data_IF_111457153205
#
_entry.id   IF_111457153205
#
_cell.length_a   1.000
_cell.length_b   1.000
_cell.length_c   1.000
_cell.angle_alpha   90.00
_cell.angle_beta   90.00
_cell.angle_gamma   90.00
#
_symmetry.space_group_name_H-M   'P 1'
#
loop_
_entity.id
_entity.type
_entity.pdbx_description
1 polymer ?
#
# COMPACT_ATOMS: atom_id res chain seq x y z
N UNK A 1 -6.57 -7.36 -19.43
CA UNK A 1 -7.41 -8.71 -18.57
C UNK A 1 -5.78 -9.22 -18.04
N UNK A 2 -4.78 -9.32 -19.26
CA UNK A 2 -3.25 -10.16 -19.16
C UNK A 2 -2.68 -9.90 -17.60
N UNK A 3 -2.63 -8.21 -17.47
CA UNK A 3 -1.85 -8.02 -16.80
C UNK A 3 -1.95 -8.14 -15.04
N UNK A 4 -3.38 -8.14 -15.05
CA UNK A 4 -4.41 -8.26 -13.62
C UNK A 4 -4.21 -10.03 -13.35
N UNK A 5 -3.95 -10.67 -14.15
CA UNK A 5 -3.75 -12.04 -13.89
C UNK A 5 -2.65 -12.58 -14.20
N UNK A 6 -1.71 -12.09 -14.85
CA UNK A 6 0.10 -12.16 -14.36
C UNK A 6 0.34 -11.69 -13.28
N UNK A 7 0.27 -10.60 -13.13
CA UNK A 7 0.20 -9.94 -11.54
C UNK A 7 -0.42 -10.95 -10.34
N UNK A 8 -1.47 -11.48 -10.41
CA UNK A 8 -2.08 -12.39 -9.59
C UNK A 8 -1.14 -13.85 -9.15
N UNK A 9 -0.68 -14.40 -10.48
CA UNK A 9 -0.29 -15.50 -10.23
C UNK A 9 1.33 -15.49 -10.21
N UNK A 10 2.09 -14.26 -10.04
CA UNK A 10 3.50 -14.45 -9.49
C UNK A 10 3.51 -13.52 -7.94
N UNK A 11 2.77 -13.70 -7.43
CA UNK A 11 2.12 -12.53 -6.40
C UNK A 11 2.23 -14.20 -5.70
N UNK A 12 1.28 -15.16 -6.36
CA UNK A 12 0.98 -16.09 -5.55
C UNK A 12 2.34 -17.00 -5.18
N UNK A 13 3.08 -17.34 -6.46
CA UNK A 13 3.83 -18.01 -6.69
C UNK A 13 4.90 -17.44 -5.78
N UNK A 14 5.49 -15.89 -5.41
CA UNK A 14 6.25 -15.29 -4.76
C UNK A 14 5.98 -15.36 -3.28
N UNK A 15 4.97 -15.76 -2.90
CA UNK A 15 5.06 -16.19 -1.54
C UNK A 15 5.22 -17.25 -1.13
N UNK A 16 5.29 -18.95 -2.38
CA UNK A 16 6.14 -19.71 -1.43
C UNK A 16 7.59 -19.55 -2.08
N UNK A 17 8.11 -18.34 -1.99
CA UNK A 17 9.35 -18.12 -2.27
C UNK A 17 10.21 -17.79 -0.91
N UNK A 18 11.23 -18.94 -0.56
CA UNK A 18 12.03 -18.68 1.09
C UNK A 18 12.34 -17.19 1.64
N UNK A 19 12.54 -16.07 1.07
CA UNK A 19 12.60 -15.09 1.45
C UNK A 19 11.31 -14.51 1.89
N UNK A 20 10.39 -14.95 1.39
CA UNK A 20 9.18 -14.47 1.25
C UNK A 20 8.16 -15.05 2.48
N UNK A 21 8.19 -16.27 2.94
CA UNK A 21 7.98 -17.05 4.11
C UNK A 21 9.33 -16.38 5.34
N UNK A 22 10.55 -16.33 5.08
CA UNK A 22 11.00 -16.37 6.43
C UNK A 22 10.75 -14.89 7.02
N UNK A 23 10.71 -13.75 5.60
CA UNK A 23 9.98 -12.64 5.81
C UNK A 23 8.78 -12.16 6.63
N UNK A 24 8.15 -13.60 6.46
CA UNK A 24 6.78 -13.51 7.07
C UNK A 24 6.54 -14.33 8.33
N UNK A 25 7.43 -14.68 9.32
CA UNK A 25 7.77 -15.05 10.38
C UNK A 25 8.42 -13.76 11.13
N UNK A 26 9.02 -12.89 10.51
CA UNK A 26 10.14 -11.75 11.52
C UNK A 26 9.32 -11.14 12.19
N UNK A 27 7.69 -10.57 11.75
CA UNK A 27 7.37 -9.45 12.54
C UNK A 27 6.23 -10.44 13.47
N UNK A 28 5.71 -11.85 13.02
CA UNK A 28 5.20 -12.68 14.28
C UNK A 28 6.62 -12.75 15.48
N UNK A 29 7.48 -13.13 15.39
CA UNK A 29 8.73 -13.34 15.94
C UNK A 29 8.64 -11.96 16.77
N UNK A 30 8.96 -10.77 16.62
CA UNK A 30 9.23 -9.62 16.83
C UNK A 30 7.85 -9.43 17.87
N UNK A 31 6.86 -9.27 17.45
CA UNK A 31 5.62 -9.16 18.39
C UNK A 31 5.36 -10.12 19.70
N UNK A 32 6.15 -11.57 19.54
CA UNK A 32 5.91 -12.58 20.62
C UNK A 32 6.94 -12.37 21.04
N UNK A 33 8.04 -11.63 20.91
CA UNK A 33 8.91 -10.76 21.74
C UNK A 33 8.46 -9.55 22.80
N UNK A 34 7.56 -8.73 21.98
CA UNK A 34 7.12 -7.98 22.70
C UNK A 34 6.04 -8.46 23.85
N UNK A 35 5.30 -9.12 23.26
CA UNK A 35 4.36 -9.42 23.78
C UNK A 35 4.74 -9.99 25.25
N UNK A 36 5.82 -10.78 24.89
CA UNK A 36 6.29 -11.48 26.39
C UNK A 36 7.12 -10.89 27.17
N UNK A 37 8.21 -10.11 26.57
CA UNK A 37 8.87 -9.18 27.27
C UNK A 37 7.90 -7.87 28.11
N UNK A 38 6.45 -7.40 27.34
CA UNK A 38 5.63 -6.56 27.83
C UNK A 38 4.64 -7.22 29.21
N UNK A 39 4.43 -8.36 28.99
CA UNK A 39 3.82 -9.47 30.10
C UNK A 39 4.48 -9.81 31.30
N UNK A 40 5.48 -10.19 31.01
CA UNK A 40 6.92 -10.58 32.07
C UNK A 40 7.13 -8.96 32.80
N UNK A 41 7.43 -8.04 32.42
CA UNK A 41 7.80 -6.90 33.53
C UNK A 41 6.05 -6.01 33.72
N UNK A 42 5.35 -6.10 33.51
CA UNK A 42 4.30 -5.09 33.18
C UNK A 42 2.75 -5.70 33.50
N UNK A 43 2.27 -7.23 33.91
CA UNK A 43 1.31 -7.75 33.54
C UNK A 43 0.51 -7.24 35.10
N UNK A 44 1.31 -7.74 35.88
CA UNK A 44 1.16 -7.21 37.47
C UNK A 44 0.82 -6.02 37.75
N UNK A 45 2.30 -4.91 37.49
CA UNK A 45 1.69 -3.54 37.61
C UNK A 45 0.75 -2.92 36.74
N UNK A 46 0.32 -3.47 35.70
CA UNK A 46 -0.83 -2.41 34.86
C UNK A 46 -2.43 -3.94 35.55
N UNK A 47 -2.09 -4.82 36.05
CA UNK A 47 -3.68 -4.85 36.89
C UNK A 47 -3.82 -4.53 37.93
N UNK A 48 -2.61 -4.22 38.77
CA UNK A 48 -2.77 -3.22 39.56
C UNK A 48 -2.96 -1.95 39.73
N UNK A 49 -2.47 -1.16 38.74
CA UNK A 49 -2.92 0.19 38.15
C UNK A 49 -4.29 0.44 37.85
N UNK A 50 -4.75 -0.72 37.16
CA UNK A 50 -6.64 -0.71 36.61
C UNK A 50 -6.87 -1.56 38.28
N UNK A 51 -6.96 -1.63 38.73
CA UNK A 51 -7.71 -1.89 39.98
C UNK A 51 -7.54 -0.76 41.11
N UNK A 52 -6.80 -0.31 41.12
CA UNK A 52 -6.45 1.15 41.84
C UNK A 52 -7.42 2.00 41.66
N UNK A 53 -7.19 2.08 40.00
CA UNK A 53 -7.91 2.94 39.14
C UNK A 53 -9.74 2.65 39.65
N UNK A 54 -10.40 1.50 39.33
CA UNK A 54 -11.81 1.46 39.51
C UNK A 54 -11.91 1.29 41.21
N UNK A 55 -10.84 1.42 41.87
CA UNK A 55 -11.26 1.94 43.31
C UNK A 55 -11.26 2.51 44.18
N UNK A 56 -10.50 3.74 43.02
CA UNK A 56 -10.65 5.45 42.95
C UNK A 56 -12.20 5.78 42.69
N UNK A 57 -13.25 5.06 41.81
CA UNK A 57 -14.33 5.82 41.71
C UNK A 57 -14.73 5.22 42.77
N UNK A 58 -15.70 6.21 43.15
CA UNK A 58 -16.39 6.00 44.25
C UNK A 58 -18.16 5.51 44.01
N UNK A 59 -18.75 5.46 42.42
CA UNK A 59 -19.93 4.93 42.18
C UNK A 59 -19.58 3.48 41.86
N UNK A 60 -18.25 2.78 41.46
CA UNK A 60 -18.06 1.66 41.62
C UNK A 60 -18.07 0.51 42.56
N UNK A 61 -17.33 1.45 44.06
CA UNK A 61 -16.93 0.77 45.03
C UNK A 61 -18.29 0.25 45.58
N UNK A 62 -19.06 1.45 45.64
CA UNK A 62 -20.53 1.21 46.43
C UNK A 62 -21.45 0.22 45.27
N UNK A 63 -20.93 0.21 43.92
CA UNK A 63 -21.58 -0.92 42.68
C UNK A 63 -20.88 -2.14 43.56
N UNK A 64 -19.77 -2.56 44.04
CA UNK A 64 -19.10 -3.72 43.98
C UNK A 64 -20.07 -4.31 45.26
N UNK A 65 -19.50 -3.31 46.68
CA UNK A 65 -20.40 -3.45 47.96
C UNK A 65 -21.74 -4.32 47.85
N UNK A 66 -22.52 -3.54 47.00
CA UNK A 66 -24.07 -4.31 46.83
C UNK A 66 -23.84 -5.68 45.56
N UNK A 67 -23.05 -5.64 44.87
CA UNK A 67 -22.37 -7.03 44.31
C UNK A 67 -22.30 -8.60 45.29
N UNK A 68 -21.36 -7.59 45.90
CA UNK A 68 -20.69 -8.25 47.00
C UNK A 68 -21.59 -9.17 47.88
N UNK A 69 -22.85 -8.30 48.44
CA UNK A 69 -23.92 -8.56 49.29
C UNK A 69 -25.06 -9.41 48.61
N UNK A 70 -24.62 -9.91 47.03
CA UNK A 70 -25.57 -10.45 45.90
C UNK A 70 -24.54 -11.97 45.65
N UNK A 71 -24.13 -11.71 46.42
CA UNK A 71 -22.50 -13.33 46.42
C UNK A 71 -22.01 -13.01 44.88
N UNK A 72 -21.65 -11.85 44.75
CA UNK A 72 -20.82 -11.83 43.19
C UNK A 72 -19.58 -10.52 43.42
N UNK A 73 -19.39 -11.34 44.25
CA UNK A 73 -17.74 -10.61 44.79
C UNK A 73 -16.64 -10.87 43.85
N UNK A 74 -16.88 -11.98 43.49
CA UNK A 74 -15.04 -12.43 42.74
C UNK A 74 -15.39 -11.90 41.26
N UNK A 75 -16.56 -11.30 40.62
CA UNK A 75 -16.65 -10.30 39.56
C UNK A 75 -15.54 -9.46 39.26
N UNK A 76 -14.90 -8.30 39.97
CA UNK A 76 -13.89 -8.13 40.11
C UNK A 76 -12.71 -8.71 40.26
N UNK A 77 -12.41 -9.97 39.87
CA UNK A 77 -11.02 -10.71 39.85
C UNK A 77 -10.89 -11.07 38.15
N UNK A 78 -12.16 -11.15 37.72
CA UNK A 78 -12.05 -11.47 36.34
C UNK A 78 -12.05 -10.20 35.34
N UNK A 79 -12.46 -8.91 35.94
CA UNK A 79 -12.97 -7.68 35.06
C UNK A 79 -12.15 -7.33 34.91
N UNK A 80 -11.34 -6.79 36.00
CA UNK A 80 -9.57 -6.51 35.94
C UNK A 80 -8.82 -6.89 34.93
N UNK A 81 -8.79 -8.07 34.73
CA UNK A 81 -8.02 -8.78 33.54
C UNK A 81 -8.31 -8.71 31.91
N UNK A 82 -9.86 -8.45 31.80
CA UNK A 82 -10.43 -8.30 31.08
C UNK A 82 -10.06 -6.79 30.31
N UNK A 83 -10.58 -5.69 31.15
CA UNK A 83 -10.08 -4.13 30.86
C UNK A 83 -8.96 -4.33 30.08
N UNK A 84 -7.67 -4.68 31.00
CA UNK A 84 -6.36 -4.82 30.16
C UNK A 84 -6.26 -5.74 28.60
N UNK A 85 -7.06 -6.70 28.42
CA UNK A 85 -6.72 -7.10 27.84
C UNK A 85 -7.55 -6.79 26.49
N UNK A 86 -8.72 -5.84 26.33
CA UNK A 86 -9.30 -5.28 26.00
C UNK A 86 -8.88 -4.51 25.31
N UNK A 87 -8.24 -3.13 26.55
CA UNK A 87 -7.26 -2.13 26.00
C UNK A 87 -5.60 -1.94 25.29
N UNK A 88 -5.00 -3.16 25.48
CA UNK A 88 -4.26 -3.61 24.89
C UNK A 88 -4.22 -4.69 23.94
N UNK A 89 -5.36 -5.36 23.79
CA UNK A 89 -5.06 -5.89 22.20
C UNK A 89 -5.08 -5.09 21.08
N UNK A 90 -6.35 -3.90 21.01
CA UNK A 90 -6.00 -3.22 19.46
C UNK A 90 -4.96 -2.58 19.63
N UNK A 91 -3.84 -1.89 20.49
CA UNK A 91 -2.63 -1.52 20.62
C UNK A 91 -1.80 -2.35 19.94
N UNK A 92 -2.01 -3.42 20.40
CA UNK A 92 -1.09 -4.71 19.82
C UNK A 92 -1.16 -4.78 18.51
N UNK A 93 -2.45 -4.83 17.97
CA UNK A 93 -2.98 -5.16 16.22
C UNK A 93 -2.40 -3.89 15.96
N UNK A 94 -2.59 -2.50 16.08
CA UNK A 94 -1.92 -1.58 15.80
C UNK A 94 -0.45 -1.70 15.15
N UNK A 95 0.07 -2.09 16.11
CA UNK A 95 1.32 -1.86 16.37
C UNK A 95 2.04 -2.95 15.23
N UNK A 96 1.21 -4.31 15.53
CA UNK A 96 1.81 -5.30 14.44
C UNK A 96 1.40 -5.42 12.77
N UNK A 97 0.27 -4.64 13.00
CA UNK A 97 0.40 -3.89 11.15
C UNK A 97 1.38 -2.93 11.05
N UNK A 98 1.94 -2.14 11.81
CA UNK A 98 3.05 -0.72 11.41
C UNK A 98 4.45 -1.87 11.32
N UNK A 99 4.88 -2.79 11.94
CA UNK A 99 5.78 -3.44 11.50
C UNK A 99 5.75 -4.32 10.56
N UNK A 100 4.88 -4.71 10.55
CA UNK A 100 4.75 -5.45 9.06
C UNK A 100 4.66 -4.68 8.10
N UNK A 101 3.78 -3.56 8.38
CA UNK A 101 4.01 -2.44 7.02
C UNK A 101 5.34 -1.74 6.94
N UNK A 102 6.11 -1.53 7.91
CA UNK A 102 7.38 -1.35 7.83
C UNK A 102 8.78 -2.03 7.55
N UNK A 103 8.26 -3.30 7.71
CA UNK A 103 9.65 -4.12 7.82
C UNK A 103 9.48 -5.03 6.52
N UNK A 104 8.13 -5.48 5.98
CA UNK A 104 7.85 -6.60 4.90
C UNK A 104 7.37 -5.36 3.85
N UNK A 105 6.68 -4.59 3.66
CA UNK A 105 6.86 -4.01 2.57
C UNK A 105 7.19 -3.76 1.52
N UNK A 106 8.35 -2.77 1.91
CA UNK A 106 9.79 -2.31 1.34
C UNK A 106 10.77 -3.54 0.97
N UNK A 107 10.96 -4.50 2.24
CA UNK A 107 11.79 -6.19 1.51
C UNK A 107 11.11 -6.79 0.09
N UNK A 108 9.36 -6.98 0.11
CA UNK A 108 8.86 -7.32 -0.88
C UNK A 108 9.21 -6.71 -1.93
N UNK A 109 9.16 -5.21 -1.65
CA UNK A 109 9.07 -4.47 -3.15
C UNK A 109 10.41 -4.26 -3.92
N UNK A 110 11.71 -4.39 -2.57
CA UNK A 110 12.86 -4.66 -3.13
C UNK A 110 13.39 -5.86 -4.00
N UNK A 111 12.81 -7.23 -3.50
CA UNK A 111 12.68 -7.97 -3.80
C UNK A 111 11.88 -8.29 -5.57
N UNK A 112 10.89 -7.33 -5.88
CA UNK A 112 10.08 -7.86 -6.91
C UNK A 112 10.97 -6.95 -7.84
N UNK A 113 11.46 -5.57 -7.59
CA UNK A 113 11.98 -4.83 -7.85
C UNK A 113 13.62 -5.11 -8.93
N UNK A 114 14.27 -6.16 -8.02
CA UNK A 114 15.18 -6.46 -8.36
C UNK A 114 15.34 -7.65 -9.19
N UNK A 115 14.11 -8.40 -9.27
CA UNK A 115 14.02 -10.00 -9.84
C UNK A 115 13.17 -9.79 -10.78
N UNK A 116 12.53 -8.51 -11.27
CA UNK A 116 11.59 -8.43 -12.39
C UNK A 116 11.58 -7.23 -13.25
N UNK A 117 12.21 -6.23 -12.36
CA UNK A 117 12.13 -4.96 -13.16
C UNK A 117 13.62 -4.25 -12.59
N UNK A 118 14.62 -5.23 -13.29
CA UNK A 118 16.24 -4.28 -12.36
C UNK A 118 16.09 -3.14 -13.61
N UNK A 119 16.11 -3.07 -14.95
CA UNK A 119 16.16 -1.71 -15.74
C UNK A 119 15.37 -0.48 -15.37
N UNK A 120 13.99 -0.76 -14.11
CA UNK A 120 13.19 -0.03 -14.07
C UNK A 120 13.84 1.23 -13.00
N UNK A 121 14.02 2.47 -13.79
CA UNK A 121 14.98 3.38 -12.96
C UNK A 121 13.65 4.05 -11.35
N UNK A 122 14.71 3.84 -10.36
CA UNK A 122 14.18 4.46 -9.13
C UNK A 122 14.30 5.75 -9.02
N UNK A 123 13.14 6.57 -9.48
CA UNK A 123 13.26 8.12 -9.33
C UNK A 123 12.42 8.73 -8.11
N UNK A 124 12.52 7.94 -6.85
CA UNK A 124 12.42 8.24 -5.34
C UNK A 124 11.38 9.11 -4.63
N UNK A 125 10.15 8.78 -6.04
CA UNK A 125 9.31 10.26 -6.12
C UNK A 125 8.41 10.57 -4.51
N UNK A 126 8.44 9.21 -3.53
CA UNK A 126 7.63 8.95 -2.24
C UNK A 126 8.66 8.82 -1.76
N UNK A 127 8.26 9.31 -0.41
CA UNK A 127 8.78 9.43 1.25
C UNK A 127 8.12 8.87 2.19
N UNK A 128 8.75 8.06 3.03
CA UNK A 128 7.95 7.38 4.06
C UNK A 128 6.56 8.15 5.04
N UNK A 129 7.22 9.48 5.17
CA UNK A 129 6.15 10.76 5.20
C UNK A 129 5.42 10.80 4.61
N UNK A 130 5.18 10.82 3.47
CA UNK A 130 4.65 11.13 2.49
C UNK A 130 3.23 9.94 2.17
N UNK A 131 4.12 8.65 2.47
CA UNK A 131 2.91 7.32 2.86
C UNK A 131 2.11 7.55 3.53
N UNK A 132 2.15 7.77 5.02
CA UNK A 132 2.07 8.21 6.72
C UNK A 132 1.17 8.91 5.97
N UNK A 133 1.01 10.51 5.68
CA UNK A 133 -0.19 11.71 5.37
C UNK A 133 -0.93 10.60 4.26
N UNK A 134 -0.52 10.60 3.47
CA UNK A 134 -1.62 9.79 2.60
C UNK A 134 -2.60 8.43 2.90
N UNK A 135 -1.64 7.66 4.10
CA UNK A 135 -2.66 6.57 4.27
C UNK A 135 -3.49 7.10 5.05
N UNK A 136 -2.86 7.71 5.94
CA UNK A 136 -3.86 8.32 7.36
C UNK A 136 -4.69 9.32 6.73
N UNK A 137 -4.76 9.88 5.62
CA UNK A 137 -5.83 11.15 5.11
C UNK A 137 -6.60 9.98 4.37
N UNK A 138 -6.40 9.00 3.46
CA UNK A 138 -7.22 7.74 3.00
C UNK A 138 -8.41 7.09 4.17
N UNK A 139 -7.18 6.67 5.45
CA UNK A 139 -8.27 6.40 6.11
C UNK A 139 -9.25 7.30 6.98
N UNK A 140 -8.77 8.63 7.03
CA UNK A 140 -10.15 9.20 7.55
C UNK A 140 -11.03 9.10 6.27
N UNK A 141 -10.68 9.31 5.07
CA UNK A 141 -11.77 9.57 4.36
C UNK A 141 -12.71 8.32 4.04
N UNK A 142 -11.95 6.96 4.25
CA UNK A 142 -12.82 6.09 4.19
C UNK A 142 -13.63 5.61 5.85
N UNK A 143 -13.04 6.20 6.85
CA UNK A 143 -13.95 6.34 7.98
C UNK A 143 -14.92 7.11 7.68
N UNK A 144 -14.83 8.34 6.58
CA UNK A 144 -16.24 9.38 6.40
C UNK A 144 -16.67 8.56 5.36
N UNK A 145 -16.47 8.27 4.51
CA UNK A 145 -17.68 7.36 3.24
C UNK A 145 -18.25 6.13 4.67
N UNK A 146 -17.67 5.45 5.50
CA UNK A 146 -18.39 3.90 6.05
C UNK A 146 -19.34 4.95 7.18
N UNK A 147 -19.25 5.76 7.31
CA UNK A 147 -20.54 6.68 8.49
C UNK A 147 -21.75 7.10 7.48
N UNK A 148 -21.06 7.78 6.47
CA UNK A 148 -21.95 8.17 4.99
C UNK A 148 -22.74 7.05 4.57
N UNK A 149 -21.92 5.82 4.62
CA UNK A 149 -22.51 4.17 3.84
C UNK A 149 -23.53 3.92 5.12
N UNK A 150 -23.29 4.31 6.15
CA UNK A 150 -24.53 3.89 7.53
C UNK A 150 -26.25 3.68 6.99
N UNK A 151 -27.09 4.93 6.58
CA UNK A 151 -28.22 4.95 5.90
C UNK A 151 -28.34 3.85 4.74
N UNK A 152 -27.92 3.53 4.09
CA UNK A 152 -27.48 3.20 2.40
C UNK A 152 -27.45 1.42 3.16
N UNK A 153 -27.12 0.90 4.34
CA UNK A 153 -27.08 -0.04 4.75
C UNK A 153 -28.28 -1.23 4.94
N UNK A 154 -29.70 -0.15 4.94
CA UNK A 154 -30.68 -0.84 5.28
C UNK A 154 -31.08 -1.58 4.13
N UNK A 155 -30.67 -1.41 2.84
CA UNK A 155 -31.00 -1.75 1.75
C UNK A 155 -30.18 -3.20 1.63
N UNK A 156 -30.81 -4.61 1.94
CA UNK A 156 -29.75 -5.11 2.16
C UNK A 156 -28.62 -5.76 1.12
N UNK A 157 -29.10 -5.82 -0.51
CA UNK A 157 -27.99 -5.51 -1.05
C UNK A 157 -26.66 -4.71 -1.02
N UNK A 158 -27.08 -3.72 -0.48
CA UNK A 158 -26.13 -2.16 -0.41
C UNK A 158 -25.08 -2.38 0.90
N UNK A 159 -25.69 -3.13 1.51
CA UNK A 159 -24.54 -3.57 3.27
C UNK A 159 -23.63 -4.70 2.74
N UNK A 160 -23.87 -5.57 1.71
CA UNK A 160 -22.43 -6.48 0.93
C UNK A 160 -21.84 -6.17 0.20
N UNK A 161 -22.26 -5.10 -0.20
CA UNK A 161 -21.00 -4.84 -1.68
C UNK A 161 -20.55 -2.77 -0.99
N UNK A 162 -21.35 -2.00 -0.26
CA UNK A 162 -20.49 -0.74 0.16
C UNK A 162 -19.23 -0.60 1.54
N UNK A 163 -19.16 -2.02 2.36
CA UNK A 163 -18.13 -2.06 3.25
C UNK A 163 -16.97 -2.51 2.14
N UNK A 164 -16.86 -3.58 1.81
CA UNK A 164 -16.03 -4.18 0.78
C UNK A 164 -15.91 -3.58 -0.19
N UNK A 165 -16.38 -2.51 -0.89
CA UNK A 165 -15.79 -1.77 -1.64
C UNK A 165 -15.02 -0.36 -0.75
N UNK A 166 -15.46 0.52 0.06
CA UNK A 166 -15.05 1.15 0.68
C UNK A 166 -13.43 0.85 1.39
N UNK A 167 -13.61 -1.03 1.81
CA UNK A 167 -12.41 -1.44 2.52
C UNK A 167 -11.00 -1.48 1.34
N UNK A 168 -11.49 -2.40 0.00
CA UNK A 168 -10.71 -2.16 -1.07
C UNK A 168 -10.60 -0.67 -1.95
N UNK A 169 -11.12 0.35 -1.74
CA UNK A 169 -10.77 1.31 -1.96
C UNK A 169 -9.30 2.10 -1.09
N UNK A 170 -9.86 1.50 0.25
CA UNK A 170 -8.45 1.91 0.95
C UNK A 170 -7.23 0.97 0.72
N UNK A 171 -7.55 -0.22 0.53
CA UNK A 171 -6.23 -1.21 0.21
C UNK A 171 -5.67 -0.30 -0.40
N UNK A 172 -6.23 -0.35 -1.80
CA UNK A 172 -5.66 0.08 -2.89
C UNK A 172 -4.48 1.46 -2.76
N UNK A 173 -5.53 2.36 -2.05
CA UNK A 173 -4.84 3.72 -2.09
C UNK A 173 -3.76 3.55 -1.57
N UNK A 174 -3.38 3.37 -0.39
CA UNK A 174 -2.31 2.83 0.44
C UNK A 174 -1.29 2.01 -0.19
N UNK A 175 -1.38 0.71 -0.68
CA UNK A 175 -0.86 -0.42 -1.12
C UNK A 175 -0.18 -0.03 -2.82
N UNK A 176 -0.97 0.27 -3.45
CA UNK A 176 -0.59 0.91 -4.87
C UNK A 176 0.28 2.17 -4.91
N UNK A 177 0.09 3.23 -3.61
CA UNK A 177 0.58 4.52 -3.28
C UNK A 177 2.17 3.96 -2.79
N UNK A 178 2.49 3.10 -1.96
CA UNK A 178 3.55 2.26 -1.35
C UNK A 178 4.49 1.35 -2.33
N UNK A 179 3.83 0.59 -3.30
CA UNK A 179 4.11 0.00 -4.20
C UNK A 179 5.11 0.59 -5.47
N UNK A 180 4.37 1.95 -6.01
CA UNK A 180 4.76 3.31 -6.39
C UNK A 180 5.99 4.23 -6.05
N UNK A 181 6.12 4.16 -4.30
CA UNK A 181 7.05 5.35 -3.89
C UNK A 181 8.04 4.95 -4.24
N UNK A 182 8.96 4.02 -4.49
CA UNK A 182 10.00 4.44 -4.89
C UNK A 182 10.62 4.17 -6.03
N UNK A 183 9.89 4.06 -7.11
CA UNK A 183 10.28 4.02 -8.58
C UNK A 183 9.17 5.27 -9.45
N UNK A 184 8.50 5.75 -9.17
CA UNK A 184 7.14 6.30 -9.39
C UNK A 184 7.49 8.11 -9.37
N UNK A 185 7.57 8.94 -10.24
CA UNK A 185 7.46 10.69 -9.61
C UNK A 185 5.68 10.09 -9.71
N UNK A 186 5.70 11.78 -8.86
CA UNK A 186 4.08 11.70 -8.50
C UNK A 186 3.38 12.14 -9.75
N UNK A 187 3.56 12.65 -10.98
CA UNK A 187 3.51 12.55 -12.23
C UNK A 187 2.79 11.34 -12.58
N UNK A 188 4.23 10.15 -12.97
CA UNK A 188 3.73 9.10 -13.04
C UNK A 188 2.58 8.05 -12.30
N UNK A 189 2.98 8.58 -10.79
CA UNK A 189 1.71 7.83 -10.33
C UNK A 189 0.43 8.34 -10.36
N UNK A 190 0.38 9.56 -10.53
CA UNK A 190 -1.33 10.11 -10.87
C UNK A 190 -1.64 9.52 -11.90
N UNK A 191 -0.94 9.34 -13.04
CA UNK A 191 -1.46 8.76 -14.31
C UNK A 191 -1.58 7.25 -14.74
N UNK A 192 -0.86 6.22 -13.29
CA UNK A 192 -1.03 5.02 -13.00
C UNK A 192 -2.33 4.75 -12.23
N UNK A 193 -2.19 5.54 -11.22
CA UNK A 193 -3.34 5.88 -10.20
C UNK A 193 -5.02 5.93 -11.11
N UNK A 194 -5.05 7.16 -12.01
CA UNK A 194 -6.24 7.31 -12.81
C UNK A 194 -6.30 6.12 -14.37
N UNK A 195 -5.10 5.78 -14.65
CA UNK A 195 -5.70 4.78 -15.98
C UNK A 195 -6.10 3.33 -15.71
N UNK A 196 -5.93 2.97 -13.88
CA UNK A 196 -5.75 1.40 -13.76
C UNK A 196 -6.95 1.64 -12.28
N UNK A 197 -7.63 2.38 -12.08
CA UNK A 197 -7.70 3.06 -10.85
C UNK A 197 -9.59 1.93 -10.93
N UNK A 198 -9.68 1.17 -11.63
CA UNK A 198 -11.08 0.15 -11.69
C UNK A 198 -10.67 -1.53 -11.46
N UNK A 199 -9.24 -1.40 -11.85
CA UNK A 199 -8.40 -2.63 -11.38
C UNK A 199 -7.77 -2.54 -10.12
N UNK A 200 -7.29 -1.53 -9.85
CA UNK A 200 -6.74 -1.59 -8.49
C UNK A 200 -7.43 -1.88 -7.68
N UNK A 201 -9.03 -1.43 -7.64
CA UNK A 201 -9.88 -1.23 -6.80
C UNK A 201 -10.29 -2.72 -6.72
N UNK A 202 -10.39 -3.32 -8.12
CA UNK A 202 -10.63 -4.95 -7.76
C UNK A 202 -9.68 -5.75 -7.13
N UNK A 203 -8.40 -5.35 -7.47
CA UNK A 203 -7.57 -6.19 -6.41
C UNK A 203 -7.55 -5.51 -4.87
N UNK A 204 -7.58 -4.90 -4.65
CA UNK A 204 -8.27 -4.25 -3.09
C UNK A 204 -9.35 -4.47 -2.60
N UNK A 205 -10.32 -4.37 -3.36
CA UNK A 205 -11.37 -5.52 -2.67
C UNK A 205 -10.97 -7.14 -2.56
N UNK A 206 -10.82 -7.89 -3.57
CA UNK A 206 -10.72 -9.31 -3.62
C UNK A 206 -9.11 -9.72 -1.94
N UNK A 207 -8.28 -8.72 -2.38
CA UNK A 207 -7.43 -9.01 -0.90
C UNK A 207 -7.71 -8.45 0.39
N UNK A 208 -9.00 -7.62 0.11
CA UNK A 208 -9.64 -7.35 1.54
C UNK A 208 -10.66 -8.18 1.91
N UNK A 209 -11.16 -8.98 0.98
CA UNK A 209 -11.78 -10.08 1.51
C UNK A 209 -11.04 -11.49 1.47
N UNK A 210 -9.62 -11.87 1.03
CA UNK A 210 -8.71 -12.68 2.01
C UNK A 210 -8.31 -12.15 3.36
N UNK A 211 -8.29 -11.02 3.37
CA UNK A 211 -8.21 -10.43 4.71
C UNK A 211 -8.53 -11.20 5.97
N UNK A 212 -10.28 -11.71 5.66
CA UNK A 212 -10.84 -12.24 6.56
C UNK A 212 -10.52 -13.78 6.19
N UNK A 213 -9.81 -14.36 5.92
CA UNK A 213 -9.10 -15.90 5.91
C UNK A 213 -9.12 -16.33 6.91
N UNK A 214 -8.30 -15.32 8.69
CA UNK A 214 -7.83 -15.65 9.54
C UNK A 214 -9.17 -16.17 10.64
N UNK A 215 -10.04 -15.39 10.11
CA UNK A 215 -11.66 -15.68 11.32
C UNK A 215 -12.01 -17.24 10.57
N UNK A 216 -11.94 -18.33 9.55
CA UNK A 216 -12.46 -19.25 9.86
C UNK A 216 -11.15 -20.17 10.75
N UNK A 217 -9.89 -19.78 10.82
CA UNK A 217 -9.50 -20.38 12.18
C UNK A 217 -9.83 -20.12 13.49
N UNK A 218 -9.87 -18.79 13.52
CA UNK A 218 -10.93 -18.42 15.08
C UNK A 218 -12.03 -19.04 15.02
N UNK A 219 -13.19 -18.85 14.18
CA UNK A 219 -14.22 -19.78 14.22
C UNK A 219 -13.84 -21.75 14.12
N UNK A 220 -12.66 -22.15 13.87
CA UNK A 220 -12.28 -23.43 14.68
C UNK A 220 -11.97 -23.67 15.58
N UNK A 221 -11.35 -22.38 16.54
CA UNK A 221 -10.65 -22.64 17.81
C UNK A 221 -11.92 -22.85 19.00
N UNK A 222 -13.29 -22.09 18.41
CA UNK A 222 -14.06 -22.84 19.45
C UNK A 222 -14.29 -24.14 19.44
N UNK A 223 -13.77 -25.03 18.41
CA UNK A 223 -14.19 -26.41 18.26
C UNK A 223 -13.17 -27.40 18.99
N UNK A 224 -11.79 -26.71 18.77
CA UNK A 224 -10.61 -27.27 19.15
C UNK A 224 -9.82 -26.44 19.99
N UNK A 225 -10.42 -25.97 21.94
CA UNK A 225 -9.73 -25.40 22.60
C UNK A 225 -8.05 -25.63 23.09
N UNK A 226 -8.12 -27.00 22.97
CA UNK A 226 -6.35 -27.37 23.02
C UNK A 226 -5.47 -27.27 22.01
N UNK A 227 -5.92 -26.68 21.01
CA UNK A 227 -5.53 -26.83 19.52
C UNK A 227 -4.98 -25.32 19.62
N UNK A 228 -5.45 -24.05 20.45
CA UNK A 228 -5.64 -22.80 20.64
C UNK A 228 -4.28 -22.36 20.86
N UNK A 229 -3.30 -23.10 21.52
CA UNK A 229 -2.23 -21.94 21.54
C UNK A 229 -1.37 -22.31 20.05
N UNK A 230 -1.50 -23.51 19.10
CA UNK A 230 -0.99 -23.51 18.00
C UNK A 230 -1.82 -22.57 17.08
N UNK A 231 -3.24 -22.50 16.93
CA UNK A 231 -4.14 -21.85 15.84
C UNK A 231 -3.83 -20.27 15.79
N UNK A 232 -3.53 -20.19 17.02
CA UNK A 232 -3.64 -18.05 17.38
C UNK A 232 -2.09 -18.13 16.75
N UNK A 233 -0.63 -18.42 17.03
CA UNK A 233 0.09 -17.97 16.12
C UNK A 233 -0.01 -18.19 14.78
N UNK A 234 -0.77 -19.79 13.96
CA UNK A 234 -1.04 -20.20 12.81
C UNK A 234 -2.08 -18.50 12.11
N UNK A 235 -3.07 -18.42 12.64
CA UNK A 235 -3.78 -17.38 12.21
C UNK A 235 -3.35 -15.99 12.08
N UNK A 236 -2.81 -15.56 13.19
CA UNK A 236 -1.56 -14.54 12.77
C UNK A 236 -1.25 -14.51 11.63
N UNK A 237 0.01 -15.44 11.56
CA UNK A 237 0.68 -16.11 10.61
C UNK A 237 -0.14 -15.85 8.88
N UNK A 238 -1.03 -16.54 8.69
CA UNK A 238 -2.03 -16.27 7.94
C UNK A 238 -2.39 -14.82 7.45
N UNK A 239 -2.56 -14.03 8.42
CA UNK A 239 -2.67 -12.58 7.99
C UNK A 239 -1.22 -12.05 7.64
N UNK A 240 -0.54 -12.10 8.20
CA UNK A 240 1.08 -11.61 7.40
C UNK A 240 1.54 -12.19 6.28
N UNK A 241 0.58 -13.68 5.99
CA UNK A 241 0.74 -13.99 4.35
C UNK A 241 -0.17 -12.95 3.39
N UNK A 242 -1.26 -13.22 4.31
CA UNK A 242 -2.55 -12.33 3.18
C UNK A 242 -1.95 -10.97 2.73
N UNK A 243 -1.30 -10.45 3.74
CA UNK A 243 -0.34 -9.00 3.75
C UNK A 243 0.24 -8.67 2.89
N UNK A 244 1.67 -10.24 3.15
CA UNK A 244 2.54 -10.39 1.83
C UNK A 244 1.98 -10.47 0.49
N UNK A 245 0.77 -11.57 -0.22
CA UNK A 245 0.39 -11.70 -1.18
C UNK A 245 0.33 -10.32 -1.50
N UNK A 246 -1.01 -9.53 -0.72
CA UNK A 246 -1.64 -8.28 -1.68
C UNK A 246 -0.56 -6.98 -1.52
N UNK A 247 0.70 -6.92 -0.82
CA UNK A 247 1.72 -6.52 -1.41
C UNK A 247 2.35 -6.73 -2.40
N UNK A 248 2.88 -7.99 -2.69
CA UNK A 248 3.47 -8.46 -3.74
C UNK A 248 2.37 -8.66 -5.29
N UNK A 249 1.46 -8.43 -4.91
CA UNK A 249 0.06 -8.32 -5.86
C UNK A 249 0.22 -7.29 -6.46
N UNK A 250 0.29 -5.96 -5.71
CA UNK A 250 0.22 -4.49 -5.79
C UNK A 250 1.60 -3.98 -6.60
N UNK A 251 2.72 -4.74 -6.29
CA UNK A 251 3.97 -4.36 -6.32
C UNK A 251 4.10 -4.91 -8.26
N UNK A 252 3.59 -6.21 -8.40
CA UNK A 252 3.67 -6.33 -9.33
C UNK A 252 3.06 -5.92 -10.55
N UNK A 253 1.06 -5.58 -10.36
CA UNK A 253 0.66 -5.30 -11.09
C UNK A 253 1.14 -2.92 -11.07
N UNK A 254 1.23 -2.26 -10.24
CA UNK A 254 1.75 -1.24 -10.22
C UNK A 254 3.43 -0.68 -11.18
N UNK A 255 4.22 -2.14 -10.78
CA UNK A 255 5.58 -1.44 -11.61
C UNK A 255 5.53 -2.26 -13.10
N UNK A 256 4.48 -3.38 -13.03
CA UNK A 256 4.27 -3.84 -14.78
C UNK A 256 3.64 -2.25 -15.83
N UNK A 257 2.68 -1.50 -14.90
CA UNK A 257 2.08 -0.67 -15.05
C UNK A 257 2.56 0.90 -15.61
N UNK A 258 3.44 1.14 -14.27
CA UNK A 258 4.41 2.36 -14.73
C UNK A 258 5.54 1.63 -15.67
N UNK A 259 6.25 0.60 -16.07
CA UNK A 259 7.05 0.38 -17.21
C UNK A 259 6.22 0.39 -18.55
N UNK A 260 5.16 0.09 -18.78
CA UNK A 260 4.22 0.50 -20.00
C UNK A 260 4.07 2.07 -19.90
N UNK A 261 3.77 2.52 -19.10
CA UNK A 261 3.67 4.17 -19.07
C UNK A 261 4.75 4.77 -20.06
N UNK A 262 5.93 4.34 -19.01
CA UNK A 262 7.15 4.91 -19.58
C UNK A 262 7.62 4.42 -20.66
N UNK A 263 7.40 2.97 -21.24
CA UNK A 263 7.93 2.35 -23.14
C UNK A 263 6.93 3.43 -23.44
N UNK A 264 5.81 3.61 -23.24
CA UNK A 264 4.91 4.13 -24.05
C UNK A 264 5.54 5.88 -24.77
N UNK A 265 5.51 6.30 -23.30
CA UNK A 265 6.33 7.72 -23.13
C UNK A 265 7.60 7.92 -24.06
N UNK A 266 8.81 6.58 -23.73
CA UNK A 266 9.63 6.64 -24.78
C UNK A 266 9.23 6.51 -26.26
N UNK A 267 8.74 5.53 -26.70
CA UNK A 267 7.89 5.52 -28.13
C UNK A 267 7.21 6.56 -28.79
N UNK A 268 6.80 8.04 -27.65
CA UNK A 268 6.67 9.27 -28.40
C UNK A 268 7.46 10.12 -28.52
N UNK A 269 8.87 9.89 -27.92
CA UNK A 269 9.57 10.58 -28.63
C UNK A 269 10.18 10.25 -29.36
N UNK A 270 10.94 11.06 -30.53
CA UNK A 270 11.66 10.56 -31.86
C UNK A 270 12.85 10.18 -31.37
N UNK A 271 13.70 9.03 -31.68
CA UNK A 271 15.14 9.11 -31.42
C UNK A 271 15.73 10.34 -31.96
N UNK A 272 16.62 10.98 -31.09
CA UNK A 272 17.67 11.77 -30.93
C UNK A 272 18.95 11.44 -32.38
N UNK A 273 17.80 11.98 -33.43
CA UNK A 273 19.14 11.96 -34.50
C UNK A 273 20.31 12.41 -34.48
N UNK A 274 21.34 11.75 -34.58
CA UNK A 274 22.84 12.65 -34.10
C UNK A 274 22.49 13.61 -35.32
N UNK A 275 22.72 14.43 -34.30
CA UNK A 275 23.22 16.31 -34.88
C UNK A 275 24.22 15.66 -36.11
N UNK A 276 23.40 15.39 -37.09
CA UNK A 276 24.51 15.72 -38.32
C UNK A 276 25.31 16.83 -38.37
N UNK A 277 26.54 16.80 -37.92
CA UNK A 277 27.79 18.19 -37.97
C UNK A 277 27.17 17.85 -39.72
N UNK A 278 26.34 19.57 -39.62
CA UNK A 278 26.96 19.86 -41.15
C UNK A 278 28.19 20.19 -41.60
N UNK A 279 28.63 19.54 -42.52
CA UNK A 279 30.40 19.83 -42.89
C UNK A 279 30.14 21.30 -43.15
N UNK A 280 30.70 21.71 -42.55
CA UNK A 280 30.74 23.63 -42.85
C UNK A 280 30.95 23.60 -44.37
N UNK A 281 29.84 24.42 -44.74
CA UNK A 281 29.75 24.27 -46.05
C UNK A 281 30.84 25.18 -46.93
N UNK A 282 31.20 24.88 -47.78
CA UNK A 282 32.94 25.79 -48.58
C UNK A 282 32.23 27.36 -48.68
N UNK A 283 33.22 27.95 -48.36
CA UNK A 283 32.73 29.60 -48.55
C UNK A 283 33.11 29.80 -50.16
N UNK A 284 31.43 30.35 -50.43
CA UNK A 284 30.91 30.77 -51.42
C UNK A 284 32.17 31.39 -52.07
N UNK A 285 32.39 30.68 -53.30
CA UNK A 285 33.58 31.27 -54.20
C UNK A 285 32.71 32.09 -55.33
N UNK A 286 33.08 33.68 -54.76
CA UNK A 286 32.57 35.01 -55.64
C UNK A 286 31.63 34.24 -57.44
N UNK A 287 30.24 34.21 -57.34
CA UNK A 287 29.73 33.97 -58.75
C UNK A 287 29.87 35.65 -59.39
N UNK A 288 30.91 35.33 -60.39
CA UNK A 288 31.37 36.40 -61.12
C UNK A 288 30.04 36.71 -61.81
N UNK A 289 29.41 38.10 -61.73
CA UNK A 289 28.30 37.93 -62.67
C UNK A 289 28.41 38.19 -64.29
N UNK A 290 28.17 37.69 -64.80
CA UNK A 290 28.37 37.92 -66.05
C UNK A 290 27.47 39.29 -66.67
N UNK A 291 28.02 39.91 -67.47
CA UNK A 291 26.87 41.06 -67.98
C UNK A 291 26.34 41.14 -69.23
N UNK A 292 24.69 41.26 -69.13
CA UNK A 292 23.73 41.00 -70.14
C UNK A 292 24.17 41.26 -71.72
N UNK A 293 23.73 40.42 -72.67
CA UNK A 293 24.18 40.22 -74.00
C UNK A 293 23.55 41.54 -74.53
N UNK A 294 23.80 42.10 -75.51
CA UNK A 294 23.48 43.23 -75.87
C UNK A 294 22.32 42.98 -76.95
N UNK A 295 21.22 43.83 -77.54
CA UNK A 295 20.42 44.03 -78.43
C UNK A 295 19.82 45.67 -79.00
N UNK A 296 20.55 45.78 -80.18
CA UNK A 296 20.09 47.10 -80.65
C UNK A 296 20.37 48.60 -80.96
N UNK A 297 21.10 48.65 -82.11
CA UNK A 297 21.49 49.98 -82.53
C UNK A 297 19.61 50.37 -83.71
N UNK A 298 19.83 51.74 -83.43
CA UNK A 298 19.60 52.30 -84.68
C UNK A 298 20.05 53.58 -84.40
N UNK A 299 20.95 54.29 -85.32
CA UNK A 299 21.23 55.14 -85.80
C UNK A 299 21.00 57.01 -85.66
N UNK A 300 21.98 58.11 -86.12
CA UNK A 300 22.81 59.30 -85.30
C UNK A 300 21.89 60.21 -85.76
N UNK A 301 21.69 61.62 -85.41
CA UNK A 301 22.43 62.66 -85.88
C UNK A 301 23.63 63.97 -85.10
N UNK A 302 24.35 64.11 -85.67
CA UNK A 302 24.37 65.51 -86.06
C UNK A 302 25.17 66.95 -84.40
N UNK A 303 26.31 67.09 -84.66
CA UNK A 303 27.11 68.18 -84.38
C UNK A 303 26.23 69.42 -85.55
N UNK A 304 26.77 70.85 -84.87
CA UNK A 304 28.09 71.44 -84.48
C UNK A 304 28.37 71.45 -83.04
#
# INVERSE_FOLDING_TARGET
MSLFLDSFWRAAAYCLHPRVIALSFLPLLIMVVIALGLGYFYWEPVLEWVRVSLDSLAILTTLWEWLGSMGAGNLKVVLVPLIVIFAVTPVIVILSLIIVAVLMTPALMSLVAERRFPQLERKKGGSLLRSVLWSLGSTVLAFIALVVSIPLWLVPPLILILPPLIWGWLTYRVMAFDALADHASAAERREVFRRHRGWLLGIGVLTGYLGVAPSIVWASGALFAAAFVVLVPVAIWIYTLVFAFSSLWFGHYCLSALQMLRAEAAAVQPPDMPSMVQPDAPPYADVEVLPPAAAGTPAPPLLP
#
